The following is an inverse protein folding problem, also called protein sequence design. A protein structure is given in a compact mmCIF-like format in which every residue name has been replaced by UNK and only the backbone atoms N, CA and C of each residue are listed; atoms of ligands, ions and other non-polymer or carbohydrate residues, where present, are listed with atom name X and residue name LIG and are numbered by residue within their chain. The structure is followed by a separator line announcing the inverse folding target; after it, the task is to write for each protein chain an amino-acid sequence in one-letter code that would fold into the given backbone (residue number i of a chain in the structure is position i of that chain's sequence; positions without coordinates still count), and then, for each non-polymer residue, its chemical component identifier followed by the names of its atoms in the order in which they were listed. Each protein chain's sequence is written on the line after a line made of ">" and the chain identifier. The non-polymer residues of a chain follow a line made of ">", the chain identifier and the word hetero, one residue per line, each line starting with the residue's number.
data_IF_132654097185
#
_entry.id   IF_132654097185
#
_cell.length_a   1.000
_cell.length_b   1.000
_cell.length_c   1.000
_cell.angle_alpha   90.00
_cell.angle_beta   90.00
_cell.angle_gamma   90.00
#
_symmetry.space_group_name_H-M   'P 1'
#
loop_
_entity.id
_entity.type
_entity.pdbx_description
1 polymer ?
#
# COMPACT_ATOMS: atom_id res chain seq x y z
N UNK A 1 -16.92 -34.34 -4.30
CA UNK A 1 -15.60 -33.29 -4.03
C UNK A 1 -15.40 -31.86 -3.95
N UNK A 2 -15.59 -31.55 -2.93
CA UNK A 2 -15.52 -30.05 -2.69
C UNK A 2 -13.87 -29.57 -3.84
N UNK A 3 -13.69 -29.08 -4.33
CA UNK A 3 -12.91 -28.43 -5.09
C UNK A 3 -12.42 -27.25 -4.06
N UNK A 4 -11.56 -27.33 -3.12
CA UNK A 4 -11.11 -26.34 -2.16
C UNK A 4 -10.20 -25.30 -3.13
N UNK A 5 -10.79 -23.86 -3.26
CA UNK A 5 -11.11 -22.93 -3.51
C UNK A 5 -9.39 -22.48 -3.12
N UNK A 6 -8.39 -22.81 -3.72
CA UNK A 6 -7.05 -22.72 -3.42
C UNK A 6 -6.94 -21.20 -3.06
N UNK A 7 -6.75 -20.98 -1.85
CA UNK A 7 -6.38 -19.10 -1.67
C UNK A 7 -5.23 -19.07 -2.24
N UNK A 8 -4.64 -17.87 -3.35
CA UNK A 8 -3.59 -17.61 -3.71
C UNK A 8 -3.14 -16.83 -2.50
N UNK A 9 -2.00 -16.95 -2.38
CA UNK A 9 -0.96 -17.02 -1.64
C UNK A 9 0.09 -15.36 -2.21
N UNK A 10 0.33 -14.22 -1.78
CA UNK A 10 1.14 -13.51 -2.00
C UNK A 10 2.10 -14.10 -1.46
N UNK A 11 3.40 -13.75 -2.88
CA UNK A 11 4.77 -13.77 -1.70
C UNK A 11 4.90 -12.20 -1.33
N UNK A 12 4.81 -11.56 -1.99
CA UNK A 12 5.00 -9.65 -0.89
C UNK A 12 4.01 -8.72 -1.10
N UNK A 13 3.24 -8.27 -0.35
CA UNK A 13 2.41 -6.74 -0.36
C UNK A 13 3.48 -5.64 -0.07
N UNK A 14 3.47 -5.08 -1.02
CA UNK A 14 3.60 -3.54 -1.60
C UNK A 14 2.60 -2.72 -1.33
N UNK A 15 2.96 -1.47 0.05
CA UNK A 15 1.92 -0.32 0.52
C UNK A 15 2.50 0.82 0.04
N UNK A 16 1.94 1.59 -0.56
CA UNK A 16 2.26 2.84 -0.27
C UNK A 16 1.21 3.84 0.21
N UNK A 17 2.03 5.14 0.51
CA UNK A 17 1.27 6.07 0.99
C UNK A 17 1.81 7.56 -0.03
N UNK A 18 1.10 8.21 -0.47
CA UNK A 18 1.64 9.20 -1.08
C UNK A 18 1.34 10.88 -0.30
N UNK A 19 2.31 11.15 0.62
CA UNK A 19 1.95 12.01 1.59
C UNK A 19 2.35 13.64 0.94
N UNK A 20 1.86 14.52 1.62
CA UNK A 20 2.35 15.69 1.19
C UNK A 20 1.97 16.52 2.47
N UNK A 21 2.48 17.29 3.21
CA UNK A 21 2.58 17.55 4.55
C UNK A 21 1.01 16.83 5.59
N UNK A 22 1.93 16.07 5.36
CA UNK A 22 1.16 14.97 6.28
C UNK A 22 1.48 14.38 7.93
N UNK A 23 2.21 15.52 8.47
CA UNK A 23 3.48 15.47 9.54
C UNK A 23 2.18 15.07 11.05
N UNK A 24 1.05 15.21 10.76
CA UNK A 24 0.16 14.44 12.22
C UNK A 24 -0.48 12.94 11.61
N UNK A 25 -0.34 12.41 10.45
CA UNK A 25 -0.84 11.30 9.92
C UNK A 25 0.31 10.27 9.72
N UNK A 26 1.26 10.82 9.67
CA UNK A 26 2.42 9.82 9.35
C UNK A 26 2.51 8.52 9.90
N UNK A 27 2.86 8.73 11.08
CA UNK A 27 3.22 8.24 12.53
C UNK A 27 1.93 6.68 12.71
N UNK A 28 0.80 7.31 12.69
CA UNK A 28 -0.34 6.38 12.33
C UNK A 28 -0.31 5.74 11.65
N UNK A 29 -0.35 6.41 10.22
CA UNK A 29 -0.64 5.27 8.71
C UNK A 29 0.25 4.36 8.78
N UNK A 30 1.65 4.58 8.78
CA UNK A 30 2.81 3.77 8.97
C UNK A 30 2.40 2.69 9.93
N UNK A 31 2.14 3.04 11.05
CA UNK A 31 2.00 1.90 12.18
C UNK A 31 0.59 0.89 12.25
N UNK A 32 -0.35 1.32 11.55
CA UNK A 32 -1.34 0.80 11.10
C UNK A 32 -1.33 0.06 9.40
N UNK A 33 -0.98 0.26 8.91
CA UNK A 33 0.05 -0.43 7.25
C UNK A 33 0.96 -1.74 8.28
N UNK A 34 1.63 -1.63 9.30
CA UNK A 34 3.11 -2.29 9.50
C UNK A 34 1.65 -3.55 10.19
N UNK A 35 1.06 -3.09 10.99
CA UNK A 35 0.00 -4.04 12.13
C UNK A 35 -0.82 -4.71 11.84
N UNK A 36 -0.94 -3.81 10.14
CA UNK A 36 -2.12 -5.33 8.96
C UNK A 36 -1.33 -6.39 8.83
N UNK A 37 0.07 -5.60 8.10
CA UNK A 37 0.95 -6.31 7.29
C UNK A 37 1.46 -7.97 8.00
N UNK A 38 1.52 -7.31 9.38
CA UNK A 38 2.16 -8.82 10.31
C UNK A 38 1.18 -9.38 10.48
N UNK A 39 -0.25 -9.15 10.79
CA UNK A 39 -1.03 -10.17 10.77
C UNK A 39 -1.33 -10.89 10.04
N UNK A 40 -1.47 -10.31 8.67
CA UNK A 40 -1.48 -11.20 7.05
C UNK A 40 -0.38 -12.41 7.13
N UNK A 41 0.43 -11.82 7.71
CA UNK A 41 1.64 -12.78 7.61
C UNK A 41 1.49 -14.13 8.93
N UNK A 42 1.29 -13.53 9.79
CA UNK A 42 0.76 -14.41 10.88
C UNK A 42 -0.57 -15.36 10.34
N UNK A 43 -1.34 -14.81 9.32
CA UNK A 43 -2.44 -15.79 8.67
C UNK A 43 -1.65 -16.75 7.57
N UNK A 44 -0.70 -16.24 7.36
CA UNK A 44 0.07 -16.69 6.46
C UNK A 44 -0.90 -16.68 4.86
N UNK A 45 -0.87 -15.14 4.82
CA UNK A 45 -1.69 -15.15 3.39
C UNK A 45 -0.68 -14.36 2.55
N UNK A 46 0.44 -13.61 3.63
CA UNK A 46 1.98 -13.39 2.48
C UNK A 46 3.22 -13.89 3.40
N UNK A 47 3.55 -13.71 2.34
CA UNK A 47 5.22 -14.42 2.96
C UNK A 47 5.79 -13.19 3.49
N UNK A 48 5.86 -11.78 2.53
CA UNK A 48 6.88 -10.71 3.12
C UNK A 48 6.10 -9.40 2.98
N UNK A 49 6.51 -8.20 3.25
CA UNK A 49 5.85 -6.81 3.20
C UNK A 49 6.83 -5.50 3.08
N UNK A 50 6.25 -4.69 2.10
CA UNK A 50 6.83 -3.30 2.44
C UNK A 50 6.20 -2.49 2.24
N UNK A 51 6.09 -1.26 3.36
CA UNK A 51 5.81 0.03 3.55
C UNK A 51 6.30 1.61 3.01
N UNK A 52 5.82 1.52 1.83
CA UNK A 52 6.68 2.72 1.15
C UNK A 52 6.07 4.44 0.91
N UNK A 53 6.30 5.19 2.08
CA UNK A 53 6.16 6.82 1.88
C UNK A 53 6.75 7.27 0.94
N UNK A 54 5.91 7.97 0.30
CA UNK A 54 6.26 8.75 -0.98
C UNK A 54 5.95 10.62 -0.98
N UNK A 55 6.97 10.58 -0.27
CA UNK A 55 7.16 12.36 0.36
C UNK A 55 7.16 13.47 -0.87
N UNK A 56 5.74 13.65 -1.78
CA UNK A 56 5.47 14.72 -2.63
C UNK A 56 6.40 16.04 -2.49
N UNK A 57 7.67 16.51 -1.18
CA UNK A 57 8.54 17.43 -1.25
C UNK A 57 7.42 18.49 -0.40
N UNK A 58 7.40 17.74 0.89
CA UNK A 58 6.41 18.24 2.23
C UNK A 58 7.44 19.51 2.58
N UNK A 59 6.54 20.65 3.35
CA UNK A 59 7.33 21.91 3.92
C UNK A 59 7.13 21.88 5.70
N UNK A 60 6.49 20.85 5.69
CA UNK A 60 6.43 20.24 7.11
C UNK A 60 7.70 19.00 7.56
N UNK A 61 7.07 18.48 8.57
CA UNK A 61 7.99 17.40 9.52
C UNK A 61 7.90 15.86 8.78
N UNK A 62 6.95 16.03 7.71
CA UNK A 62 6.65 14.73 7.41
C UNK A 62 7.71 13.87 6.63
N UNK A 63 8.64 14.89 5.83
CA UNK A 63 9.89 13.87 5.54
C UNK A 63 10.57 13.15 6.55
N UNK A 64 11.06 14.23 7.53
CA UNK A 64 11.66 13.98 8.85
C UNK A 64 11.26 12.66 9.51
N UNK A 65 9.97 12.75 9.20
CA UNK A 65 9.36 11.85 10.05
C UNK A 65 9.37 10.07 9.43
N UNK A 66 9.22 10.15 7.89
CA UNK A 66 9.62 9.06 7.06
C UNK A 66 10.83 8.51 7.10
N UNK A 67 11.75 9.55 6.97
CA UNK A 67 13.41 8.82 7.65
C UNK A 67 13.38 8.30 8.64
N UNK A 68 13.10 8.77 9.65
CA UNK A 68 13.21 8.21 11.43
C UNK A 68 12.38 6.98 11.22
N UNK A 69 11.20 6.68 11.07
CA UNK A 69 10.36 5.88 10.32
C UNK A 69 11.14 4.53 9.71
N UNK A 70 12.20 5.03 8.54
CA UNK A 70 12.60 4.67 7.62
C UNK A 70 13.98 3.43 8.58
N UNK A 71 14.34 4.09 9.28
CA UNK A 71 15.70 3.80 10.16
C UNK A 71 15.37 2.85 11.57
N UNK A 72 13.84 2.41 11.91
CA UNK A 72 13.67 2.06 12.49
C UNK A 72 12.68 0.50 12.59
N UNK A 73 12.61 0.47 11.44
CA UNK A 73 12.31 -0.89 10.38
C UNK A 73 12.66 -0.84 8.85
N UNK A 74 13.15 -1.75 8.66
CA UNK A 74 13.22 -2.26 7.55
C UNK A 74 12.45 -2.42 6.63
N UNK A 75 11.35 -3.01 6.60
CA UNK A 75 10.09 -3.08 6.02
C UNK A 75 9.43 -1.90 5.48
N UNK A 76 10.38 -0.76 6.33
CA UNK A 76 9.67 0.95 5.33
C UNK A 76 10.80 1.32 4.47
N UNK A 77 10.40 2.14 3.48
CA UNK A 77 11.29 2.70 2.92
C UNK A 77 10.38 3.84 2.16
N UNK A 78 11.71 5.14 1.70
CA UNK A 78 11.15 6.45 1.77
C UNK A 78 11.65 6.60 0.40
N UNK A 79 10.94 7.49 -0.54
CA UNK A 79 11.21 7.98 -1.85
C UNK A 79 11.01 9.43 -1.63
N UNK A 80 11.82 10.26 -1.48
CA UNK A 80 11.57 12.34 -1.57
C UNK A 80 11.80 12.33 -2.82
N UNK A 81 10.18 13.18 -3.40
CA UNK A 81 10.21 14.24 -4.87
C UNK A 81 11.32 15.43 -4.15
N UNK A 82 11.95 15.75 -5.36
CA UNK A 82 12.69 17.04 -5.40
C UNK A 82 11.82 18.43 -5.22
N UNK A 83 10.69 18.22 -5.88
CA UNK A 83 9.29 18.75 -6.45
C UNK A 83 7.90 18.58 -6.13
N UNK A 84 6.64 18.98 -5.50
CA UNK A 84 5.81 18.56 -5.92
C UNK A 84 5.00 17.78 -6.74
N UNK A 85 5.03 16.66 -7.19
CA UNK A 85 4.36 15.78 -8.71
C UNK A 85 2.91 15.85 -8.79
N UNK A 86 2.22 16.02 -7.35
CA UNK A 86 1.22 16.26 -7.08
C UNK A 86 0.64 14.28 -7.41
N UNK A 87 -0.72 14.17 -6.94
CA UNK A 87 -1.09 13.20 -6.58
C UNK A 87 -0.98 11.61 -7.55
N UNK A 88 -0.94 12.40 -8.58
CA UNK A 88 -0.71 11.56 -9.80
C UNK A 88 1.25 10.88 -10.15
N UNK A 89 1.76 12.25 -9.80
CA UNK A 89 3.14 11.68 -9.89
C UNK A 89 3.59 10.84 -8.91
N UNK A 90 2.93 11.16 -7.37
CA UNK A 90 3.60 10.12 -6.42
C UNK A 90 2.84 8.72 -6.51
N UNK A 91 1.18 8.76 -6.95
CA UNK A 91 0.95 7.45 -7.37
C UNK A 91 2.12 6.79 -7.98
N UNK A 92 2.47 7.18 -9.39
CA UNK A 92 3.42 6.76 -10.02
C UNK A 92 4.45 6.03 -9.75
N UNK A 93 5.58 7.17 -9.22
CA UNK A 93 6.72 6.91 -8.02
C UNK A 93 5.98 5.72 -7.25
N UNK A 94 4.91 6.03 -6.38
CA UNK A 94 4.80 4.53 -5.65
C UNK A 94 4.44 2.90 -5.94
N UNK A 95 4.31 3.60 -7.69
CA UNK A 95 3.90 1.89 -8.44
C UNK A 95 5.67 1.54 -8.91
N UNK A 96 5.88 2.81 -9.19
CA UNK A 96 7.42 2.33 -9.67
C UNK A 96 8.81 1.67 -8.53
N UNK A 97 8.25 2.08 -7.24
CA UNK A 97 9.03 1.63 -6.41
C UNK A 97 8.78 0.63 -5.78
N UNK A 98 7.60 0.14 -5.34
CA UNK A 98 7.12 -0.98 -5.18
C UNK A 98 7.71 -2.24 -5.86
N UNK A 99 7.85 -3.57 -5.12
CA UNK A 99 8.34 -4.59 -5.36
C UNK A 99 7.84 -5.93 -5.13
N UNK A 100 6.66 -5.86 -4.84
CA UNK A 100 5.80 -7.25 -4.22
C UNK A 100 4.76 -7.07 -5.76
N UNK A 101 4.36 -8.40 -5.68
CA UNK A 101 3.36 -9.20 -6.13
C UNK A 101 2.10 -8.84 -5.87
N UNK A 102 1.77 -7.81 -5.26
CA UNK A 102 0.28 -6.76 -4.65
C UNK A 102 0.56 -5.71 -4.60
N UNK A 103 0.45 -4.76 -4.99
CA UNK A 103 0.79 -3.55 -4.44
C UNK A 103 -0.85 -3.10 -4.15
N UNK A 104 -0.57 -1.75 -3.16
CA UNK A 104 -1.69 -1.23 -2.84
C UNK A 104 -1.39 0.08 -2.27
N UNK A 105 -2.57 0.70 -2.91
CA UNK A 105 -2.37 2.37 -2.54
C UNK A 105 -3.40 2.42 -1.55
N UNK A 106 -2.94 3.92 -0.53
CA UNK A 106 -3.85 4.47 0.60
C UNK A 106 -3.76 5.81 0.77
N UNK A 107 -4.50 6.54 1.24
CA UNK A 107 -4.20 7.51 1.65
C UNK A 107 -4.01 7.59 3.33
N UNK A 108 -2.82 8.70 4.16
CA UNK A 108 -2.75 8.34 4.95
C UNK A 108 -3.85 8.56 6.07
N UNK A 109 -5.08 9.02 5.96
CA UNK A 109 -6.05 9.58 6.60
C UNK A 109 -6.95 8.22 7.25
N UNK A 110 -6.61 7.00 6.75
CA UNK A 110 -7.77 5.73 7.07
C UNK A 110 -7.49 4.38 6.63
N UNK A 111 -6.17 4.54 7.98
CA UNK A 111 -5.44 3.34 8.28
C UNK A 111 -6.27 2.45 9.06
N UNK A 112 -7.84 2.90 9.86
CA UNK A 112 -8.42 1.57 10.47
C UNK A 112 -9.47 0.95 10.26
N UNK A 113 -9.50 1.34 8.24
CA UNK A 113 -10.68 0.94 7.50
C UNK A 113 -9.71 -0.58 6.25
N UNK A 114 -8.38 -0.15 6.14
CA UNK A 114 -7.13 -0.98 5.24
C UNK A 114 -7.64 -2.27 5.70
N UNK A 115 -7.78 -2.84 7.17
CA UNK A 115 -7.94 -4.80 7.02
C UNK A 115 -8.69 -4.61 6.66
N UNK A 116 -10.04 -4.29 6.90
CA UNK A 116 -11.06 -4.97 6.26
C UNK A 116 -11.63 -4.74 4.66
N UNK A 117 -10.47 -3.36 4.05
CA UNK A 117 -10.72 -3.41 2.72
C UNK A 117 -9.80 -4.46 2.03
N UNK A 118 -8.89 -4.83 2.42
CA UNK A 118 -7.66 -6.03 1.93
C UNK A 118 -8.53 -6.89 2.11
N UNK A 119 -8.92 -7.57 3.28
CA UNK A 119 -9.57 -8.52 3.43
C UNK A 119 -10.69 -9.06 2.14
N UNK A 120 -11.75 -7.77 2.44
CA UNK A 120 -12.73 -7.91 1.78
C UNK A 120 -12.22 -7.77 0.02
N UNK A 121 -11.46 -7.45 -0.52
CA UNK A 121 -10.97 -7.44 -1.80
C UNK A 121 -10.49 -8.79 -2.33
N UNK A 122 -9.81 -9.49 -1.07
CA UNK A 122 -9.06 -10.93 -1.27
C UNK A 122 -10.33 -12.13 -1.07
N UNK A 123 -11.75 -11.94 -0.42
CA UNK A 123 -12.22 -12.72 -0.56
C UNK A 123 -13.54 -12.71 -1.38
N UNK A 124 -13.65 -11.06 -2.48
CA UNK A 124 -14.34 -10.81 -3.17
C UNK A 124 -14.06 -11.41 -4.84
N UNK A 125 -13.06 -11.87 -4.63
CA UNK A 125 -12.22 -12.23 -6.09
C UNK A 125 -12.01 -10.88 -7.38
N UNK A 126 -12.20 -9.79 -6.64
CA UNK A 126 -11.60 -8.68 -7.52
C UNK A 126 -10.29 -8.13 -7.04
N UNK A 127 -9.59 -8.56 -7.18
CA UNK A 127 -7.98 -8.53 -7.85
C UNK A 127 -8.11 -8.70 -8.73
N UNK A 128 -8.23 -7.81 -9.71
CA UNK A 128 -7.92 -7.56 -10.91
C UNK A 128 -6.28 -6.99 -11.03
N UNK A 129 -5.94 -8.37 -11.70
CA UNK A 129 -4.66 -7.55 -12.37
C UNK A 129 -4.81 -6.65 -13.33
N UNK A 130 -4.55 -5.35 -13.07
CA UNK A 130 -4.31 -3.79 -13.37
C UNK A 130 -2.85 -3.83 -13.77
N UNK A 131 -2.56 -3.49 -15.03
CA UNK A 131 -1.65 -3.21 -15.65
C UNK A 131 -0.18 -2.87 -15.11
N UNK A 132 0.80 -3.64 -15.62
CA UNK A 132 2.35 -3.36 -15.62
C UNK A 132 2.71 -2.52 -16.56
N UNK A 133 3.10 -1.21 -16.27
CA UNK A 133 3.78 -0.48 -16.40
C UNK A 133 5.59 -0.57 -16.46
N UNK A 134 5.76 -1.76 -16.09
CA UNK A 134 7.30 -2.07 -16.28
C UNK A 134 7.67 -2.99 -17.43
N UNK A 135 8.52 -2.07 -18.35
CA UNK A 135 9.30 -2.32 -19.43
C UNK A 135 10.50 -2.80 -18.53
N UNK A 136 10.88 -4.29 -18.57
CA UNK A 136 11.72 -4.92 -18.23
C UNK A 136 11.37 -5.94 -17.00
N UNK A 137 10.28 -6.85 -16.77
CA UNK A 137 10.25 -7.84 -15.65
C UNK A 137 9.28 -9.09 -16.11
N UNK A 138 9.48 -9.95 -15.81
CA UNK A 138 9.19 -11.19 -16.32
C UNK A 138 7.64 -11.85 -15.34
N UNK A 139 7.75 -10.88 -14.92
CA UNK A 139 6.59 -10.94 -13.20
C UNK A 139 5.06 -10.01 -13.56
N UNK A 140 4.19 -10.76 -13.56
CA UNK A 140 2.74 -9.53 -13.77
C UNK A 140 2.45 -9.13 -12.25
N UNK A 141 2.41 -7.91 -12.32
CA UNK A 141 2.55 -7.25 -10.72
C UNK A 141 1.12 -7.04 -10.76
N UNK A 142 -0.05 -7.55 -9.28
CA UNK A 142 -1.47 -7.36 -9.53
C UNK A 142 -1.28 -5.95 -8.50
N UNK A 143 -1.80 -5.17 -8.71
CA UNK A 143 -2.19 -3.44 -8.46
C UNK A 143 -3.59 -3.79 -7.96
N UNK A 144 -4.21 -3.61 -6.87
CA UNK A 144 -5.52 -3.14 -6.28
C UNK A 144 -5.49 -1.31 -5.91
N UNK A 145 -6.68 -1.27 -6.58
CA UNK A 145 -6.95 0.47 -6.07
C UNK A 145 -7.94 0.33 -5.57
N UNK A 146 -7.68 0.88 -4.49
CA UNK A 146 -9.01 1.13 -3.62
C UNK A 146 -9.62 1.75 -3.23
N UNK A 147 -10.75 2.35 -4.33
CA UNK A 147 -11.43 3.66 -3.80
C UNK A 147 -12.45 3.21 -3.01
N UNK A 148 -12.67 3.84 -1.75
CA UNK A 148 -14.20 3.54 -1.37
C UNK A 148 -15.19 4.98 -2.21
N UNK A 149 -15.98 4.06 -2.66
CA UNK A 149 -17.35 4.59 -3.31
C UNK A 149 -18.31 4.55 -1.31
N UNK A 150 -18.85 5.51 -1.08
CA UNK A 150 -19.79 5.90 -0.30
C UNK A 150 -21.02 5.07 -1.05
N UNK A 151 -20.88 4.24 0.08
CA UNK A 151 -22.42 3.07 -0.03
C UNK A 151 -23.56 4.16 -0.45
N UNK A 152 -24.41 4.05 -0.99
CA UNK A 152 -25.44 4.43 -1.29
C UNK A 152 -26.37 3.66 -1.19
N UNK A 153 -26.61 4.58 0.72
CA UNK A 153 -28.49 4.18 0.83
C UNK A 153 -29.46 4.55 0.34
N UNK A 154 -29.98 3.10 -0.08
CA UNK A 154 -31.10 2.95 -0.89
C UNK A 154 -32.17 2.57 0.54
N UNK A 155 -32.93 2.77 0.91
CA UNK A 155 -34.29 3.09 2.14
C UNK A 155 -34.79 1.56 1.86
#
# INVERSE_FOLDING_TARGET
>A
MSAGLQRERFEKLSIFFPMWNEEVYIHRAVRAATEICEQLMAEKEIGNYEVIVIDDASTDLTGRYADELMDTDTHIRVVHHDRNRKLGGSIKSGFAAATGDLVLYTDADLPSEMLELVRRSWCSGRIRRTWSARTDSTAPVRACDVRCTPGSTTG
#
